data_IF_777684651168
#
_entry.id   IF_777684651168
#
_cell.length_a   1.000
_cell.length_b   1.000
_cell.length_c   1.000
_cell.angle_alpha   90.00
_cell.angle_beta   90.00
_cell.angle_gamma   90.00
#
_symmetry.space_group_name_H-M   'P 1'
#
loop_
_entity.id
_entity.type
_entity.pdbx_description
1 polymer ?
#
# COMPACT_ATOMS: atom_id res chain seq x y z
N UNK A 1 10.85 36.42 -34.27
CA UNK A 1 9.30 35.84 -33.57
C UNK A 1 8.59 34.57 -34.67
N UNK A 2 9.65 34.03 -35.12
CA UNK A 2 8.84 32.39 -35.47
C UNK A 2 9.43 31.75 -34.48
N UNK A 3 10.52 31.67 -33.66
CA UNK A 3 11.04 30.80 -32.96
C UNK A 3 10.14 31.01 -31.44
N UNK A 4 9.12 32.13 -30.99
CA UNK A 4 8.11 32.14 -29.73
C UNK A 4 6.88 31.31 -30.50
N UNK A 5 6.36 31.05 -31.81
CA UNK A 5 5.28 30.73 -31.95
C UNK A 5 5.10 28.85 -32.15
N UNK A 6 7.13 28.05 -31.89
CA UNK A 6 6.96 26.94 -32.28
C UNK A 6 7.04 27.13 -30.58
N UNK A 7 7.68 27.31 -29.89
CA UNK A 7 6.72 26.76 -27.82
C UNK A 7 5.48 27.02 -27.56
N UNK A 8 4.39 27.53 -28.22
CA UNK A 8 2.78 27.40 -27.53
C UNK A 8 2.16 26.27 -28.40
N UNK A 9 2.54 25.23 -29.01
CA UNK A 9 2.30 24.23 -29.46
C UNK A 9 2.62 22.73 -28.74
N UNK A 10 3.55 23.05 -27.89
CA UNK A 10 4.17 21.80 -27.22
C UNK A 10 2.72 21.67 -26.32
N UNK A 11 1.82 20.57 -26.74
CA UNK A 11 0.38 20.07 -25.41
C UNK A 11 1.14 19.55 -24.12
N UNK A 12 0.38 20.04 -22.98
CA UNK A 12 1.17 19.91 -21.61
C UNK A 12 1.69 18.42 -20.93
N UNK A 13 0.85 17.55 -22.27
CA UNK A 13 1.24 15.81 -22.06
C UNK A 13 2.51 15.91 -22.75
N UNK A 14 3.07 16.34 -23.94
CA UNK A 14 4.08 16.38 -24.73
C UNK A 14 5.55 16.65 -23.50
N UNK A 15 5.05 17.61 -23.07
CA UNK A 15 6.48 18.42 -22.61
C UNK A 15 6.85 17.53 -21.09
N UNK A 16 5.87 17.01 -20.27
CA UNK A 16 5.58 16.04 -19.19
C UNK A 16 6.33 14.70 -19.81
N UNK A 17 6.13 14.15 -21.34
CA UNK A 17 6.33 13.14 -21.95
C UNK A 17 7.77 13.21 -22.02
N UNK A 18 8.45 14.22 -22.60
CA UNK A 18 9.90 15.11 -22.79
C UNK A 18 10.82 15.12 -21.97
N UNK A 19 9.98 15.34 -20.72
CA UNK A 19 10.91 15.33 -18.96
C UNK A 19 11.04 14.00 -18.90
N UNK A 20 10.07 13.18 -18.67
CA UNK A 20 9.91 11.82 -18.46
C UNK A 20 11.08 10.90 -19.28
N UNK A 21 11.30 11.44 -20.49
CA UNK A 21 12.54 10.90 -20.84
C UNK A 21 14.15 10.79 -20.33
N UNK A 22 14.22 11.55 -19.34
CA UNK A 22 15.52 11.59 -18.84
C UNK A 22 15.90 10.66 -17.38
N UNK A 23 14.51 10.27 -17.34
CA UNK A 23 14.71 8.93 -16.05
C UNK A 23 15.12 7.53 -16.75
N UNK A 24 15.94 7.33 -15.45
CA UNK A 24 16.44 6.44 -15.50
C UNK A 24 15.42 4.69 -15.49
N UNK A 25 14.86 4.02 -16.55
CA UNK A 25 14.14 2.92 -16.67
C UNK A 25 14.58 1.81 -16.09
N UNK A 26 14.27 1.79 -14.39
CA UNK A 26 15.11 0.61 -14.00
C UNK A 26 13.92 -0.21 -13.71
N UNK A 27 12.44 -0.19 -13.33
CA UNK A 27 11.39 -0.77 -12.84
C UNK A 27 11.30 -1.68 -13.72
N UNK A 28 10.73 -2.89 -13.37
CA UNK A 28 10.50 -4.25 -14.35
C UNK A 28 9.14 -4.56 -13.20
N UNK A 29 8.61 -5.89 -14.08
CA UNK A 29 7.37 -5.69 -13.71
C UNK A 29 7.16 -6.60 -12.18
N UNK A 30 8.42 -7.55 -11.80
CA UNK A 30 8.66 -7.70 -10.11
C UNK A 30 8.93 -6.48 -9.20
N UNK A 31 9.32 -5.93 -9.44
CA UNK A 31 9.38 -4.88 -8.60
C UNK A 31 8.34 -3.98 -8.28
N UNK A 32 7.24 -3.72 -9.23
CA UNK A 32 6.47 -2.84 -9.22
C UNK A 32 5.31 -4.47 -8.52
N UNK A 33 5.25 -5.33 -8.33
CA UNK A 33 4.43 -6.60 -7.82
C UNK A 33 4.52 -6.03 -5.91
N UNK A 34 6.05 -6.35 -6.03
CA UNK A 34 6.28 -6.12 -4.64
C UNK A 34 6.33 -4.70 -4.37
N UNK A 35 6.56 -3.44 -4.82
CA UNK A 35 5.79 -2.63 -4.59
C UNK A 35 4.88 -2.06 -4.05
N UNK A 36 3.70 -2.82 -4.66
CA UNK A 36 2.41 -3.05 -4.87
C UNK A 36 1.90 -3.41 -3.19
N UNK A 37 2.70 -4.74 -3.04
CA UNK A 37 2.61 -5.28 -1.72
C UNK A 37 2.65 -5.00 -0.52
N UNK A 38 4.03 -3.76 -0.42
CA UNK A 38 4.50 -2.82 0.38
C UNK A 38 3.17 -1.58 0.80
N UNK A 39 2.74 -1.45 -0.46
CA UNK A 39 2.16 -0.22 -0.15
C UNK A 39 0.54 -0.68 0.37
N UNK A 40 0.34 -1.61 -0.30
CA UNK A 40 -1.28 -1.90 0.05
C UNK A 40 -1.13 -2.89 1.42
N UNK A 41 -0.51 -4.11 1.88
CA UNK A 41 -0.60 -4.84 2.31
C UNK A 41 -0.34 -4.71 4.03
N UNK A 42 -0.96 -4.15 4.78
CA UNK A 42 -0.90 -4.33 6.04
C UNK A 42 -0.95 -4.26 7.44
N UNK A 43 -0.65 -5.38 8.30
CA UNK A 43 -0.84 -6.09 9.20
C UNK A 43 -2.25 -5.03 10.35
N UNK A 44 -1.84 -3.92 10.40
CA UNK A 44 -3.03 -3.44 11.53
C UNK A 44 -4.49 -3.58 10.77
N UNK A 45 -4.57 -3.89 9.19
CA UNK A 45 -5.90 -4.07 8.62
C UNK A 45 -6.79 -5.59 8.83
N UNK A 46 -5.39 -6.03 8.81
CA UNK A 46 -6.07 -8.07 9.02
C UNK A 46 -6.62 -7.68 10.67
N UNK A 47 -6.20 -6.82 11.78
CA UNK A 47 -6.14 -7.17 13.28
C UNK A 47 -8.05 -6.15 13.07
N UNK A 48 -7.78 -5.31 12.61
CA UNK A 48 -9.19 -4.42 12.46
C UNK A 48 -10.45 -5.41 11.88
N UNK A 49 -10.16 -5.91 10.82
CA UNK A 49 -10.99 -6.53 10.09
C UNK A 49 -11.39 -8.13 10.81
N UNK A 50 -10.10 -8.67 11.65
CA UNK A 50 -10.87 -9.78 12.53
C UNK A 50 -11.99 -9.31 13.51
N UNK A 51 -12.21 -8.05 14.05
CA UNK A 51 -13.54 -7.39 14.71
C UNK A 51 -14.66 -8.03 14.15
N UNK A 52 -14.90 -8.02 12.93
CA UNK A 52 -16.14 -8.69 12.11
C UNK A 52 -16.31 -10.09 12.31
N UNK A 53 -15.57 -10.94 12.74
CA UNK A 53 -15.58 -12.25 13.03
C UNK A 53 -15.79 -12.92 12.02
N UNK A 54 -16.44 -14.22 11.44
CA UNK A 54 -16.32 -15.30 10.28
C UNK A 54 -17.31 -14.14 9.20
N UNK A 55 -17.77 -12.97 9.60
CA UNK A 55 -17.99 -12.12 8.31
C UNK A 55 -17.28 -11.22 7.60
N UNK A 56 -15.96 -11.21 8.09
CA UNK A 56 -14.78 -10.56 7.78
C UNK A 56 -14.44 -11.22 6.28
N UNK A 57 -14.99 -12.42 5.46
CA UNK A 57 -14.71 -12.75 4.61
C UNK A 57 -15.48 -12.31 3.44
N UNK A 58 -16.84 -11.92 3.56
CA UNK A 58 -17.53 -11.15 2.69
C UNK A 58 -17.45 -10.12 2.51
N UNK A 59 -17.22 -9.02 3.60
CA UNK A 59 -16.51 -7.55 3.55
C UNK A 59 -15.80 -7.15 2.56
N UNK A 60 -14.36 -8.60 3.06
CA UNK A 60 -13.43 -8.57 2.22
C UNK A 60 -13.70 -8.69 0.87
N UNK A 61 -14.28 -9.63 0.27
CA UNK A 61 -14.85 -10.13 -1.16
C UNK A 61 -15.53 -8.54 -1.33
N UNK A 62 -16.59 -7.70 -0.50
CA UNK A 62 -17.03 -6.80 -1.35
C UNK A 62 -16.20 -5.47 -0.99
N UNK A 63 -15.37 -5.55 -0.59
CA UNK A 63 -14.72 -4.43 -0.55
C UNK A 63 -13.36 -4.41 -1.98
N UNK A 64 -13.09 -5.77 -2.51
CA UNK A 64 -12.94 -5.73 -3.28
C UNK A 64 -13.02 -5.68 -4.79
N UNK A 65 -14.76 -6.42 -4.42
CA UNK A 65 -15.74 -6.13 -5.29
C UNK A 65 -16.39 -4.61 -5.98
N UNK A 66 -16.30 -3.87 -4.89
CA UNK A 66 -16.93 -2.51 -4.99
C UNK A 66 -15.77 -1.39 -5.34
N UNK A 67 -14.49 -1.72 -4.48
CA UNK A 67 -14.10 -0.78 -4.37
C UNK A 67 -12.29 -1.40 -4.90
N UNK A 68 -11.29 -2.37 -5.13
CA UNK A 68 -10.36 -2.10 -5.25
C UNK A 68 -10.22 -2.99 -6.80
N UNK A 69 -11.44 -3.36 -7.46
CA UNK A 69 -11.45 -3.90 -8.88
C UNK A 69 -11.63 -2.80 -9.89
N UNK A 70 -12.84 -1.77 -9.25
CA UNK A 70 -13.08 -0.60 -9.86
C UNK A 70 -11.81 0.17 -10.18
N UNK A 71 -10.85 0.60 -9.06
CA UNK A 71 -9.89 0.83 -8.90
C UNK A 71 -8.95 0.79 -9.57
N UNK A 72 -8.21 -0.52 -9.80
CA UNK A 72 -8.02 -1.24 -10.88
C UNK A 72 -8.42 -1.12 -12.35
N UNK A 73 -9.39 -1.00 -12.66
CA UNK A 73 -9.77 -0.76 -13.83
C UNK A 73 -9.14 0.54 -13.99
N UNK A 74 -9.58 1.67 -13.06
CA UNK A 74 -9.62 2.67 -13.61
C UNK A 74 -7.76 3.37 -14.01
N UNK A 75 -7.05 2.69 -13.12
CA UNK A 75 -5.44 2.84 -12.56
C UNK A 75 -5.14 2.03 -13.95
N UNK A 76 -5.43 1.07 -14.76
CA UNK A 76 -5.02 0.23 -15.88
C UNK A 76 -5.50 1.40 -17.40
N UNK A 77 -6.73 1.98 -17.02
CA UNK A 77 -7.28 2.71 -17.96
C UNK A 77 -6.83 3.89 -18.72
N UNK A 78 -6.26 4.41 -17.57
CA UNK A 78 -5.55 5.49 -17.07
C UNK A 78 -4.41 5.65 -17.31
N UNK A 79 -3.58 4.57 -16.86
CA UNK A 79 -2.11 4.40 -17.45
C UNK A 79 -2.23 4.15 -19.13
N UNK A 80 -2.77 3.79 -19.61
CA UNK A 80 -2.97 3.20 -21.00
C UNK A 80 -2.82 4.43 -21.72
N UNK A 81 -4.07 5.33 -21.50
CA UNK A 81 -4.34 6.88 -22.48
C UNK A 81 -2.83 7.57 -22.18
N UNK A 82 -2.88 7.44 -20.76
CA UNK A 82 -1.26 8.71 -20.06
C UNK A 82 -0.73 7.99 -19.37
N UNK A 83 0.48 7.31 -19.75
CA UNK A 83 1.98 6.86 -19.49
C UNK A 83 2.40 7.70 -18.78
N UNK A 84 2.16 8.48 -17.91
CA UNK A 84 3.10 10.20 -17.78
C UNK A 84 3.65 9.93 -16.22
N UNK A 85 4.76 9.80 -15.63
CA UNK A 85 5.13 10.54 -14.56
C UNK A 85 4.52 11.20 -13.59
N UNK A 86 4.45 11.12 -12.57
CA UNK A 86 3.21 11.89 -11.96
C UNK A 86 1.91 11.21 -11.60
N UNK A 87 1.43 10.40 -12.45
CA UNK A 87 0.47 9.39 -12.62
C UNK A 87 -1.19 10.39 -11.78
N UNK A 88 -1.37 10.00 -10.68
CA UNK A 88 -2.74 10.93 -10.26
C UNK A 88 -2.77 12.63 -10.70
N UNK A 89 -1.41 13.05 -10.36
CA UNK A 89 -1.62 14.56 -10.33
C UNK A 89 -1.52 14.88 -11.95
N UNK A 90 -0.77 14.08 -13.27
CA UNK A 90 -0.85 14.24 -14.35
C UNK A 90 -3.14 14.36 -14.96
N UNK A 91 -3.20 12.74 -14.50
CA UNK A 91 -4.49 12.72 -14.70
C UNK A 91 -5.93 13.67 -14.41
N UNK A 92 -5.24 13.98 -13.12
CA UNK A 92 -6.52 15.13 -12.79
C UNK A 92 -5.80 16.34 -13.33
N UNK A 93 -4.82 16.96 -13.60
CA UNK A 93 -4.59 18.09 -14.65
C UNK A 93 -4.76 17.78 -16.02
N UNK A 94 -4.58 16.94 -16.69
CA UNK A 94 -5.18 16.40 -18.18
C UNK A 94 -6.62 16.31 -17.98
N UNK A 95 -7.67 15.91 -17.06
CA UNK A 95 -8.90 15.74 -17.20
C UNK A 95 -10.11 17.00 -16.99
N UNK A 96 -9.43 17.63 -16.05
CA UNK A 96 -9.51 18.86 -15.43
C UNK A 96 -9.57 20.08 -15.60
N UNK A 97 -8.08 20.78 -15.07
CA UNK A 97 -7.39 21.61 -14.69
C UNK A 97 -6.17 21.91 -14.22
N UNK A 98 -5.61 22.65 -13.96
CA UNK A 98 -4.23 22.81 -13.17
C UNK A 98 -4.72 23.05 -11.26
N UNK A 99 -5.81 23.67 -11.05
CA UNK A 99 -5.82 23.42 -9.76
C UNK A 99 -6.57 22.03 -9.33
N UNK A 100 -7.22 21.21 -10.21
CA UNK A 100 -7.52 19.98 -9.88
C UNK A 100 -5.89 18.80 -9.75
N UNK A 101 -5.23 19.10 -10.83
CA UNK A 101 -3.68 18.84 -10.54
C UNK A 101 -3.53 18.93 -9.49
N UNK A 102 -2.96 20.52 -9.22
CA UNK A 102 -2.57 20.70 -7.63
C UNK A 102 -3.14 20.53 -6.33
N UNK A 103 -4.74 20.46 -6.31
CA UNK A 103 -5.16 19.65 -4.93
C UNK A 103 -5.09 18.02 -5.16
N UNK A 104 -4.94 17.65 -5.99
CA UNK A 104 -4.44 15.99 -6.15
C UNK A 104 -2.87 15.46 -5.34
N UNK A 105 -2.15 17.04 -5.73
CA UNK A 105 -0.51 16.94 -5.77
C UNK A 105 -0.67 16.81 -4.40
N UNK A 106 -1.00 18.29 -3.82
CA UNK A 106 -1.16 18.53 -2.12
C UNK A 106 -1.87 17.01 -1.59
N UNK A 107 -2.61 16.47 -1.73
CA UNK A 107 -3.66 15.90 -1.06
C UNK A 107 -2.55 14.47 -0.77
N UNK A 108 -2.15 14.16 -1.79
CA UNK A 108 -1.15 12.46 -1.66
C UNK A 108 0.13 13.23 -0.99
N UNK A 109 0.64 14.37 -0.93
CA UNK A 109 1.75 14.59 -0.79
C UNK A 109 1.42 14.74 1.18
N UNK A 110 0.09 15.40 1.77
CA UNK A 110 0.02 15.52 3.37
C UNK A 110 -0.93 14.02 3.48
N UNK A 111 -1.23 13.44 3.04
CA UNK A 111 -1.22 12.00 3.08
C UNK A 111 -0.55 11.20 3.67
N UNK A 112 1.23 11.36 2.58
CA UNK A 112 1.94 10.45 2.62
C UNK A 112 3.18 11.17 3.79
N UNK A 113 2.88 12.45 4.39
CA UNK A 113 3.19 12.45 5.55
C UNK A 113 2.96 12.41 7.13
N UNK A 114 1.41 12.01 7.07
CA UNK A 114 0.77 11.59 7.96
C UNK A 114 1.01 9.88 7.86
N UNK A 115 1.12 9.36 6.64
CA UNK A 115 1.73 8.39 7.28
C UNK A 115 2.95 7.67 6.97
N UNK A 116 3.68 8.44 6.98
CA UNK A 116 5.48 8.51 7.59
C UNK A 116 4.96 8.49 8.73
N UNK A 117 4.31 9.58 8.99
CA UNK A 117 4.65 9.52 10.75
C UNK A 117 4.01 8.87 11.65
N UNK A 118 2.79 8.28 10.92
CA UNK A 118 1.91 7.06 11.78
C UNK A 118 3.09 5.59 11.71
N UNK A 119 4.18 5.47 10.46
CA UNK A 119 4.81 4.19 10.65
C UNK A 119 5.84 4.67 11.61
N UNK A 120 6.29 5.74 11.55
CA UNK A 120 7.63 5.96 12.44
C UNK A 120 7.32 5.91 14.05
N UNK A 121 6.21 6.10 14.27
CA UNK A 121 5.45 5.48 16.00
C UNK A 121 5.11 3.61 15.93
N UNK A 122 4.78 3.72 15.23
CA UNK A 122 4.97 1.63 14.90
C UNK A 122 5.97 1.05 14.94
N UNK A 123 7.17 1.93 14.29
CA UNK A 123 8.24 1.23 13.97
C UNK A 123 9.02 1.28 15.50
N UNK A 124 8.67 2.50 16.30
CA UNK A 124 9.30 2.94 17.44
C UNK A 124 8.63 1.66 18.64
N UNK A 125 7.02 1.07 18.80
CA UNK A 125 6.70 0.77 19.48
C UNK A 125 6.98 -0.74 19.45
N UNK A 126 7.26 -1.27 17.43
CA UNK A 126 8.13 -2.94 17.24
C UNK A 126 9.00 -2.96 18.33
N UNK A 127 10.02 -1.72 17.78
CA UNK A 127 11.12 -2.07 18.62
C UNK A 127 11.25 -2.33 19.67
N UNK A 128 10.22 -1.18 21.26
CA UNK A 128 10.24 -1.59 22.27
C UNK A 128 10.12 -3.10 22.38
N UNK A 129 9.19 -3.66 22.10
CA UNK A 129 8.91 -5.23 21.99
C UNK A 129 10.17 -5.95 21.54
N UNK A 130 10.12 -5.63 20.45
CA UNK A 130 12.34 -6.41 19.87
C UNK A 130 13.30 -6.67 21.21
N UNK A 131 13.15 -5.11 22.20
CA UNK A 131 14.20 -5.09 23.00
C UNK A 131 14.19 -5.96 24.42
N UNK A 132 12.56 -6.16 24.06
CA UNK A 132 12.25 -7.00 25.55
C UNK A 132 11.61 -6.29 26.56
N UNK A 133 10.75 -6.78 27.65
CA UNK A 133 10.14 -6.21 28.80
C UNK A 133 11.13 -5.22 29.63
N UNK A 134 12.19 -5.38 29.52
CA UNK A 134 13.08 -4.64 30.43
C UNK A 134 13.06 -2.72 29.92
N UNK A 135 12.66 -2.41 28.94
CA UNK A 135 12.38 -1.32 27.93
C UNK A 135 11.33 -1.18 27.93
N UNK A 136 9.88 -1.69 28.35
CA UNK A 136 8.67 -0.89 27.92
C UNK A 136 8.23 -0.02 28.51
N UNK A 137 8.90 0.72 29.58
CA UNK A 137 8.61 1.82 29.73
C UNK A 137 9.10 2.84 28.87
N UNK A 138 9.43 2.91 28.03
CA UNK A 138 9.92 3.44 27.06
C UNK A 138 8.73 4.07 25.96
N UNK A 139 7.70 2.70 26.03
CA UNK A 139 6.50 2.56 25.20
C UNK A 139 5.33 3.73 25.97
N UNK A 140 5.26 4.63 24.41
CA UNK A 140 4.54 5.80 25.36
C UNK A 140 5.17 6.67 25.81
N UNK A 141 6.60 7.13 25.17
CA UNK A 141 7.58 7.91 25.15
C UNK A 141 7.33 9.13 24.47
N UNK A 142 6.72 9.91 23.92
CA UNK A 142 6.20 10.74 23.23
C UNK A 142 7.78 11.27 22.64
N UNK A 143 8.81 11.68 23.19
CA UNK A 143 10.17 11.67 22.87
C UNK A 143 11.05 10.45 22.14
N UNK A 144 10.85 9.38 22.46
CA UNK A 144 11.51 8.67 21.97
C UNK A 144 10.83 7.93 20.82
N UNK A 145 9.65 8.07 20.53
CA UNK A 145 8.70 8.24 19.48
C UNK A 145 9.09 9.05 18.08
N UNK A 146 9.02 10.42 18.88
CA UNK A 146 9.53 11.10 17.67
C UNK A 146 10.82 11.33 17.39
N UNK A 147 12.25 10.99 18.16
CA UNK A 147 13.72 10.50 18.00
C UNK A 147 13.50 9.38 16.61
N UNK A 148 13.06 8.23 16.98
CA UNK A 148 12.79 7.10 15.92
C UNK A 148 12.06 7.58 14.81
N UNK A 149 10.65 8.18 14.85
CA UNK A 149 9.96 8.71 13.22
C UNK A 149 10.98 9.65 12.67
N UNK A 150 11.84 10.65 13.23
CA UNK A 150 12.71 11.53 12.80
C UNK A 150 13.76 10.65 11.72
N UNK A 151 14.38 9.77 12.91
CA UNK A 151 15.61 9.00 12.24
C UNK A 151 15.14 7.88 11.02
N UNK A 152 13.93 7.30 10.80
CA UNK A 152 13.64 7.07 9.86
C UNK A 152 13.30 7.58 8.75
N UNK A 153 12.59 9.35 9.20
CA UNK A 153 12.24 9.76 8.05
C UNK A 153 13.47 10.30 7.16
N UNK A 154 14.62 10.81 8.11
CA UNK A 154 16.37 11.24 7.98
C UNK A 154 17.19 10.10 7.12
N UNK A 155 16.60 8.74 7.37
CA UNK A 155 17.38 7.50 6.77
C UNK A 155 16.71 6.96 5.48
N UNK A 156 15.12 7.70 4.99
CA UNK A 156 14.77 7.46 3.72
C UNK A 156 14.86 8.49 2.66
N UNK A 157 15.05 9.71 3.45
CA UNK A 157 15.84 10.80 2.45
C UNK A 157 16.88 10.99 1.80
N UNK A 158 17.77 10.30 3.07
CA UNK A 158 19.45 9.93 2.16
C UNK A 158 19.23 8.67 1.28
N UNK A 159 18.44 7.79 1.78
CA UNK A 159 18.08 6.96 0.52
C UNK A 159 17.87 7.03 -0.48
N UNK A 160 17.15 8.44 -0.45
CA UNK A 160 16.28 8.94 -1.79
C UNK A 160 17.58 10.13 -2.30
N UNK A 161 18.02 10.82 -1.57
CA UNK A 161 19.05 11.45 -2.97
C UNK A 161 20.37 10.69 -3.37
N UNK A 162 20.41 9.18 -3.11
CA UNK A 162 21.03 8.35 -3.38
C UNK A 162 20.92 7.48 -4.55
N UNK A 163 19.20 7.96 -5.22
CA UNK A 163 18.43 7.59 -6.33
C UNK A 163 17.50 6.69 -6.46
N UNK A 164 16.79 6.08 -7.46
CA UNK A 164 16.18 4.88 -7.88
C UNK A 164 16.83 3.51 -7.42
N UNK A 165 18.23 3.52 -8.62
CA UNK A 165 18.91 2.44 -8.18
C UNK A 165 19.12 1.85 -6.83
N UNK A 166 19.23 2.57 -5.73
CA UNK A 166 18.77 1.76 -4.17
C UNK A 166 17.65 1.40 -3.75
N UNK A 167 17.07 3.02 -4.21
CA UNK A 167 15.64 2.75 -3.43
C UNK A 167 14.85 1.81 -4.01
N UNK A 168 14.68 1.07 -5.38
CA UNK A 168 13.96 0.35 -5.69
C UNK A 168 14.75 -1.33 -4.51
N UNK A 169 15.78 -1.41 -4.42
CA UNK A 169 16.08 -2.60 -3.35
C UNK A 169 15.38 -2.09 -2.15
N UNK A 170 15.10 -1.10 -1.49
CA UNK A 170 14.45 -0.80 0.19
C UNK A 170 13.02 -1.53 -0.38
N UNK A 171 12.07 -0.55 -1.61
CA UNK A 171 11.03 -1.53 -1.47
C UNK A 171 10.72 -2.63 -2.10
N UNK A 172 11.74 -3.36 -2.83
CA UNK A 172 11.97 -4.65 -2.90
C UNK A 172 11.91 -5.72 -1.50
N UNK A 173 12.88 -5.28 -0.65
CA UNK A 173 13.43 -5.92 0.45
C UNK A 173 12.43 -5.83 1.27
N UNK A 174 11.17 -4.63 1.41
CA UNK A 174 10.13 -4.19 2.33
C UNK A 174 8.91 -5.43 1.99
N UNK A 175 8.55 -5.60 0.19
CA UNK A 175 7.54 -6.19 -0.31
C UNK A 175 8.01 -7.03 0.37
N UNK A 176 8.85 -8.15 -0.21
CA UNK A 176 9.50 -9.64 0.30
C UNK A 176 9.46 -9.34 1.71
N UNK A 177 10.06 -8.97 2.04
CA UNK A 177 9.67 -8.71 4.12
C UNK A 177 8.21 -9.04 4.27
N UNK A 178 7.28 -8.01 3.78
CA UNK A 178 5.81 -8.52 3.89
C UNK A 178 5.23 -9.34 3.58
N UNK A 179 5.77 -9.81 2.53
CA UNK A 179 5.22 -11.85 1.99
C UNK A 179 5.99 -12.75 3.16
N UNK A 180 6.96 -12.53 3.71
CA UNK A 180 7.08 -13.46 4.85
C UNK A 180 6.85 -13.06 5.68
N UNK A 181 6.38 -12.53 6.47
CA UNK A 181 5.92 -11.62 7.76
C UNK A 181 4.13 -12.45 7.54
N UNK A 182 3.71 -11.95 6.37
CA UNK A 182 2.03 -12.53 6.44
C UNK A 182 1.88 -13.97 5.73
N UNK A 183 3.30 -14.74 5.35
CA UNK A 183 3.64 -16.00 5.28
C UNK A 183 3.60 -16.37 7.01
N UNK A 184 4.31 -16.64 7.34
CA UNK A 184 4.35 -16.31 8.73
C UNK A 184 3.20 -16.35 9.54
N UNK A 185 2.45 -15.27 9.50
CA UNK A 185 1.07 -15.26 10.07
C UNK A 185 0.01 -16.63 9.47
N UNK A 186 0.29 -16.46 8.38
CA UNK A 186 -1.10 -17.63 7.69
C UNK A 186 -0.57 -18.95 8.24
N UNK A 187 0.45 -19.35 8.46
CA UNK A 187 1.22 -20.91 8.72
C UNK A 187 1.20 -20.69 10.39
N UNK A 188 0.80 -19.52 11.17
CA UNK A 188 0.91 -19.83 12.58
C UNK A 188 0.03 -20.76 12.95
N UNK A 189 -1.44 -20.63 12.52
CA UNK A 189 -2.75 -21.31 12.67
C UNK A 189 -2.26 -23.03 13.03
N UNK A 190 -1.51 -23.41 11.80
CA UNK A 190 -1.10 -24.53 11.75
C UNK A 190 -0.34 -25.53 12.72
N UNK A 191 0.65 -23.98 13.22
CA UNK A 191 1.56 -25.02 14.16
C UNK A 191 1.01 -24.71 15.53
N UNK A 192 -0.13 -23.92 15.59
CA UNK A 192 -0.85 -24.27 16.68
C UNK A 192 -1.68 -25.13 16.99
N UNK A 193 -1.90 -25.92 15.74
CA UNK A 193 -3.17 -26.86 16.17
C UNK A 193 -2.29 -28.04 16.08
N UNK A 194 -0.86 -27.88 15.63
CA UNK A 194 -0.07 -28.95 15.86
C UNK A 194 0.08 -29.15 17.27
N UNK A 195 0.52 -28.35 17.55
CA UNK A 195 0.76 -27.77 19.31
C UNK A 195 -0.31 -27.88 20.10
N UNK A 196 -1.44 -28.58 19.72
CA UNK A 196 -2.44 -28.32 20.74
C UNK A 196 -2.91 -27.01 21.58
N UNK A 197 -2.61 -25.83 20.75
CA UNK A 197 -2.84 -24.78 21.31
C UNK A 197 -3.99 -24.15 21.46
N UNK A 198 -4.73 -25.00 19.99
CA UNK A 198 -5.64 -24.51 19.33
C UNK A 198 -6.32 -25.87 18.46
N UNK A 199 -7.91 -25.78 18.58
CA UNK A 199 -8.23 -27.38 18.95
C UNK A 199 -9.06 -27.27 17.39
N UNK A 200 -9.14 -26.11 16.41
CA UNK A 200 -9.76 -26.08 15.10
C UNK A 200 -9.42 -24.68 14.39
N UNK A 201 -9.41 -25.06 12.84
CA UNK A 201 -8.73 -23.72 12.17
C UNK A 201 -9.32 -24.15 11.05
N UNK A 202 -10.50 -23.26 11.10
CA UNK A 202 -11.38 -23.24 9.84
C UNK A 202 -11.27 -21.61 8.60
N UNK A 203 -9.88 -21.58 7.68
CA UNK A 203 -9.63 -20.16 7.49
C UNK A 203 -10.64 -19.49 6.09
N UNK A 204 -11.45 -20.49 6.02
CA UNK A 204 -12.54 -19.82 5.01
C UNK A 204 -14.21 -19.91 5.56
N UNK A 205 -14.46 -20.28 6.94
CA UNK A 205 -15.66 -19.97 7.15
C UNK A 205 -16.17 -18.40 7.05
N UNK A 206 -17.11 -18.80 6.44
CA UNK A 206 -18.00 -17.42 6.20
C UNK A 206 -19.10 -17.52 6.35
N UNK A 207 -19.99 -16.25 7.78
CA UNK A 207 -21.29 -16.13 7.78
C UNK A 207 -21.90 -14.50 7.07
N UNK A 208 -22.61 -14.62 6.95
CA UNK A 208 -23.17 -13.40 6.32
C UNK A 208 -22.99 -12.65 6.93
N UNK A 209 -22.93 -11.00 6.34
CA UNK A 209 -22.67 -10.07 6.86
C UNK A 209 -23.57 -9.23 7.76
N UNK A 210 -23.85 -8.72 8.76
CA UNK A 210 -24.65 -8.23 9.51
C UNK A 210 -24.08 -6.41 9.50
N UNK A 211 -25.22 -6.11 9.04
CA UNK A 211 -25.55 -4.60 8.77
C UNK A 211 -25.14 -3.86 10.33
N UNK A 212 -24.57 -3.25 10.96
CA UNK A 212 -23.86 -2.73 11.94
C UNK A 212 -23.24 -1.52 11.67
N UNK A 213 -23.45 -0.45 12.53
CA UNK A 213 -22.67 0.86 12.48
C UNK A 213 -21.08 0.42 12.40
N UNK A 214 -21.11 -0.13 13.26
CA UNK A 214 -19.68 -0.91 13.52
C UNK A 214 -18.93 -1.43 12.68
N UNK A 215 -19.58 -2.65 11.87
CA UNK A 215 -19.14 -3.13 10.83
C UNK A 215 -19.13 -2.37 9.69
N UNK A 216 -20.18 -1.65 9.18
CA UNK A 216 -19.93 -0.49 8.32
C UNK A 216 -19.08 -0.04 8.34
N UNK A 217 -18.57 1.17 9.59
CA UNK A 217 -16.77 1.43 9.61
C UNK A 217 -15.78 0.76 9.24
N UNK A 218 -15.97 -0.22 9.87
CA UNK A 218 -14.71 -1.61 9.20
C UNK A 218 -14.83 -1.55 8.23
N UNK A 219 -16.01 -1.98 7.32
CA UNK A 219 -16.01 -1.99 5.74
C UNK A 219 -15.50 -0.83 5.24
N UNK A 220 -15.72 0.48 5.32
CA UNK A 220 -15.29 1.73 5.01
C UNK A 220 -13.80 1.78 5.15
N UNK A 221 -13.19 1.37 6.35
CA UNK A 221 -11.76 1.19 6.44
C UNK A 221 -11.15 0.55 5.68
N UNK A 222 -11.62 -0.73 5.34
CA UNK A 222 -11.64 -1.59 4.75
C UNK A 222 -11.47 -1.47 3.25
N UNK A 223 -12.00 -1.04 3.06
CA UNK A 223 -12.42 -0.71 1.12
C UNK A 223 -11.36 0.52 1.05
N UNK A 224 -11.48 1.52 1.83
CA UNK A 224 -10.49 2.52 1.01
C UNK A 224 -9.29 3.06 1.62
N UNK A 225 -9.12 2.30 3.39
CA UNK A 225 -8.46 2.31 3.75
C UNK A 225 -6.94 1.61 3.47
N UNK A 226 -7.05 0.35 3.79
CA UNK A 226 -6.68 -0.73 3.44
C UNK A 226 -6.31 -1.16 2.12
N UNK A 227 -6.87 -1.24 1.13
CA UNK A 227 -7.14 -1.33 -0.66
C UNK A 227 -6.58 -0.03 -1.29
N UNK A 228 -6.19 0.83 -0.70
CA UNK A 228 -5.59 2.03 -1.24
C UNK A 228 -4.36 1.58 -1.35
N UNK A 229 -3.18 2.43 -1.93
CA UNK A 229 -2.08 2.24 -2.45
C UNK A 229 -1.76 1.94 -4.20
N UNK A 230 -2.85 0.94 -4.85
CA UNK A 230 -2.67 0.25 -5.99
C UNK A 230 -2.62 1.82 -6.76
N UNK A 231 -3.03 2.71 -7.17
CA UNK A 231 -3.07 4.03 -7.69
C UNK A 231 -1.40 4.60 -7.58
N UNK A 232 -0.81 4.02 -6.35
CA UNK A 232 0.50 4.72 -6.36
C UNK A 232 1.52 4.14 -7.56
N UNK A 233 1.60 3.55 -7.62
CA UNK A 233 2.21 2.76 -8.82
C UNK A 233 2.13 3.24 -10.12
N UNK A 234 1.26 3.94 -10.18
CA UNK A 234 1.14 4.72 -11.68
C UNK A 234 2.03 6.22 -11.75
N UNK A 235 2.11 6.61 -10.61
CA UNK A 235 2.96 7.55 -10.10
C UNK A 235 4.31 7.81 -10.47
N UNK A 236 5.03 5.75 -10.61
CA UNK A 236 6.42 5.52 -10.80
C UNK A 236 6.66 5.01 -12.82
N UNK A 237 5.39 5.63 -13.67
CA UNK A 237 5.59 5.43 -14.95
C UNK A 237 6.89 5.62 -15.94
N UNK A 238 7.09 7.24 -15.18
CA UNK A 238 8.47 7.37 -15.80
C UNK A 238 9.56 6.14 -15.81
N UNK A 239 9.76 6.15 -14.64
CA UNK A 239 10.62 5.07 -14.35
C UNK A 239 10.61 3.38 -15.00
N UNK A 240 9.44 3.23 -15.15
CA UNK A 240 9.07 1.72 -15.66
C UNK A 240 10.17 1.11 -17.25
N UNK A 241 10.43 0.34 -17.29
CA UNK A 241 11.12 -0.22 -18.28
C UNK A 241 10.24 -0.20 -19.83
N UNK A 242 8.81 -0.65 -19.06
CA UNK A 242 7.38 -0.79 -20.00
C UNK A 242 6.21 -0.39 -19.32
N UNK A 243 5.67 0.90 -19.15
CA UNK A 243 5.14 1.12 -18.05
C UNK A 243 3.64 0.42 -18.12
N UNK A 244 3.47 0.49 -19.39
CA UNK A 244 2.34 -0.28 -20.34
C UNK A 244 1.63 -1.78 -19.41
N UNK A 245 3.18 -2.34 -20.24
CA UNK A 245 2.79 -4.15 -19.55
C UNK A 245 3.46 -4.08 -18.20
N UNK A 246 4.31 -3.51 -17.95
CA UNK A 246 4.81 -3.67 -15.96
C UNK A 246 3.77 -3.06 -15.42
N UNK A 247 3.24 -1.85 -15.44
CA UNK A 247 1.61 -1.75 -14.42
C UNK A 247 0.77 -2.47 -14.46
N UNK A 248 0.07 -2.73 -15.88
CA UNK A 248 -0.97 -3.06 -15.84
C UNK A 248 -0.65 -5.04 -15.37
N UNK A 249 0.36 -5.08 -16.01
CA UNK A 249 0.97 -7.03 -15.04
C UNK A 249 1.07 -6.85 -13.50
N UNK A 250 1.60 -5.97 -13.10
CA UNK A 250 2.12 -6.08 -11.82
C UNK A 250 0.27 -5.56 -10.84
N UNK A 251 -0.54 -5.22 -11.22
CA UNK A 251 -1.82 -4.50 -10.76
C UNK A 251 -2.58 -6.45 -11.09
N UNK A 252 -2.76 -6.91 -12.07
CA UNK A 252 -3.24 -8.26 -12.46
C UNK A 252 -2.55 -9.48 -11.47
N UNK A 253 -1.20 -9.19 -11.05
CA UNK A 253 -0.67 -10.22 -10.58
C UNK A 253 -0.50 -10.05 -9.02
N UNK A 254 -0.73 -8.43 -8.39
CA UNK A 254 -0.46 -8.61 -7.24
C UNK A 254 -2.02 -8.69 -6.31
N UNK A 255 -2.81 -8.06 -7.14
CA UNK A 255 -4.46 -8.31 -6.75
C UNK A 255 -4.77 -9.64 -6.29
N UNK A 256 -4.77 -10.79 -6.56
CA UNK A 256 -4.94 -11.80 -5.91
C UNK A 256 -4.54 -11.98 -4.76
N UNK A 257 -3.16 -11.76 -5.01
CA UNK A 257 -1.93 -12.17 -3.65
C UNK A 257 -2.57 -11.25 -2.59
N UNK A 258 -2.91 -10.00 -2.91
CA UNK A 258 -3.06 -9.19 -1.64
C UNK A 258 -4.76 -9.70 -0.98
N UNK A 259 -5.28 -9.65 -2.01
CA UNK A 259 -6.62 -10.47 -1.70
C UNK A 259 -6.19 -12.06 -0.62
N UNK A 260 -5.68 -12.44 -1.29
CA UNK A 260 -5.52 -14.04 -0.11
C UNK A 260 -4.46 -13.59 1.10
N UNK A 261 -3.62 -12.58 0.96
CA UNK A 261 -3.00 -12.13 2.35
C UNK A 261 -4.00 -11.42 3.25
N UNK A 262 -5.09 -10.80 2.67
CA UNK A 262 -6.22 -10.22 3.81
C UNK A 262 -6.66 -11.02 4.25
N UNK A 263 -7.82 -11.83 3.24
CA UNK A 263 -8.44 -13.27 3.82
C UNK A 263 -7.90 -13.83 4.62
N UNK A 264 -6.81 -14.18 4.12
CA UNK A 264 -6.24 -15.49 4.74
C UNK A 264 -5.83 -15.26 5.92
N UNK A 265 -5.11 -13.73 6.09
CA UNK A 265 -4.33 -13.36 6.98
C UNK A 265 -5.23 -12.85 8.00
N UNK A 266 -6.28 -12.59 7.87
CA UNK A 266 -7.69 -12.08 9.07
C UNK A 266 -8.40 -13.06 9.23
N UNK A 267 -8.55 -14.37 9.34
CA UNK A 267 -8.27 -15.82 9.84
C UNK A 267 -7.37 -16.01 10.34
N UNK A 268 -6.40 -16.03 10.00
CA UNK A 268 -5.43 -16.77 11.05
C UNK A 268 -5.06 -15.87 12.27
N UNK A 269 -5.47 -14.31 12.24
CA UNK A 269 -5.54 -13.81 13.24
C UNK A 269 -6.64 -14.25 14.41
N UNK A 270 -7.71 -14.37 13.55
CA UNK A 270 -9.03 -14.68 15.08
C UNK A 270 -8.67 -16.16 15.26
N UNK A 271 -8.53 -16.90 14.85
CA UNK A 271 -7.74 -18.30 15.35
C UNK A 271 -6.66 -18.41 16.50
N UNK A 272 -6.18 -17.31 16.29
CA UNK A 272 -5.10 -17.13 17.35
C UNK A 272 -5.20 -16.55 18.83
N UNK A 273 -6.04 -15.34 18.35
CA UNK A 273 -6.39 -14.10 19.17
C UNK A 273 -7.45 -14.59 19.61
N UNK A 274 -7.73 -15.37 20.46
CA UNK A 274 -8.99 -15.18 21.11
C UNK A 274 -10.29 -14.13 21.07
N UNK A 275 -11.85 -13.90 20.71
CA UNK A 275 -12.64 -12.56 20.89
C UNK A 275 -13.32 -11.97 21.52
N UNK A 276 -12.08 -12.19 23.29
CA UNK A 276 -12.65 -11.88 25.01
C UNK A 276 -11.51 -11.18 24.92
N UNK A 277 -10.60 -10.50 23.93
CA UNK A 277 -10.00 -9.15 24.50
C UNK A 277 -10.27 -8.10 23.75
#
# INVERSE_FOLDING_TARGET
>A
MAERALDASVSPVGDVEHRSRGFRRELGLGDLVLTQILYVVGSGWVGAAAKLGTSQIAYWVLAILLFYLPQAAVVIYLNRLMPLEGGLYQWAKAGFNERAGFMVAWNVWAFMVILISAFGVAVANTLVYVLGPHWLWIANNKWYDAGVTVALIVGLMLVGTVGLGVGKWVHNAGGAMQLIVFGALIAMPYFALRHGTITSYHPLAATLPAASVLSLNIFGKMAVGALSGLESVAILAGECRNPLRSIRGSVILATPLIAVMFIIGTSAVMAVVPASR
#
